data_IF_385028566706
#
_entry.id   IF_385028566706
#
_cell.length_a   1.000
_cell.length_b   1.000
_cell.length_c   1.000
_cell.angle_alpha   90.00
_cell.angle_beta   90.00
_cell.angle_gamma   90.00
#
_symmetry.space_group_name_H-M   'P 1'
#
loop_
_entity.id
_entity.type
_entity.pdbx_description
1 polymer ?
#
# COMPACT_ATOMS: atom_id res chain seq x y z
N UNK A 1 -6.48 -10.74 13.60
CA UNK A 1 -6.81 -9.64 12.84
C UNK A 1 -8.04 -10.48 11.82
N UNK A 2 -9.21 -10.16 11.92
CA UNK A 2 -10.31 -10.93 10.73
C UNK A 2 -11.47 -9.82 10.44
N UNK A 3 -11.53 -10.22 8.92
CA UNK A 3 -11.94 -10.94 8.28
C UNK A 3 -10.09 -10.77 6.97
N UNK A 4 -10.12 -11.96 6.29
CA UNK A 4 -9.11 -11.98 6.13
C UNK A 4 -9.28 -13.28 4.64
N UNK A 5 -10.07 -12.57 3.62
CA UNK A 5 -10.74 -13.13 2.46
C UNK A 5 -9.76 -13.79 1.50
N UNK A 6 -10.03 -14.64 0.59
CA UNK A 6 -9.15 -14.79 -0.44
C UNK A 6 -9.90 -13.84 -1.58
N UNK A 7 -9.01 -13.39 -2.30
CA UNK A 7 -9.34 -11.82 -3.30
C UNK A 7 -9.35 -10.81 -2.17
N UNK A 8 -8.37 -10.76 -1.63
CA UNK A 8 -8.71 -9.60 -0.49
C UNK A 8 -7.14 -9.54 0.26
N UNK A 9 -6.34 -9.93 -0.70
CA UNK A 9 -5.01 -10.06 -0.21
C UNK A 9 -4.05 -9.02 0.95
N UNK A 10 -4.03 -8.04 0.04
CA UNK A 10 -3.02 -6.48 0.72
C UNK A 10 -4.44 -5.50 0.52
N UNK A 11 -5.37 -5.27 -0.29
CA UNK A 11 -6.17 -4.41 -0.57
C UNK A 11 -7.09 -3.83 0.29
N UNK A 12 -8.53 -3.50 0.34
CA UNK A 12 -9.58 -3.16 0.71
C UNK A 12 -10.10 -4.11 1.52
N UNK A 13 -10.50 -4.32 2.73
CA UNK A 13 -10.82 -5.48 3.97
C UNK A 13 -9.88 -6.70 4.16
N UNK A 14 -8.79 -6.27 3.59
CA UNK A 14 -7.41 -7.05 4.52
C UNK A 14 -7.18 -6.73 5.92
N UNK A 15 -6.39 -7.57 6.52
CA UNK A 15 -5.16 -6.89 7.58
C UNK A 15 -4.61 -5.35 7.02
N UNK A 16 -4.31 -5.27 6.09
CA UNK A 16 -2.89 -3.82 6.22
C UNK A 16 -4.29 -3.07 5.65
N UNK A 17 -5.45 -3.19 4.94
CA UNK A 17 -5.99 -2.01 5.26
C UNK A 17 -6.93 -0.95 6.60
N UNK A 18 -7.07 -2.41 7.54
CA UNK A 18 -6.65 -2.00 8.85
C UNK A 18 -5.61 -1.50 9.69
N UNK A 19 -4.75 -2.02 9.10
CA UNK A 19 -3.39 -1.70 10.09
C UNK A 19 -3.18 0.04 9.57
N UNK A 20 -3.43 0.28 8.28
CA UNK A 20 -3.26 1.54 7.80
C UNK A 20 -4.32 2.45 8.35
N UNK A 21 -5.76 2.09 8.95
CA UNK A 21 -6.32 2.64 9.57
C UNK A 21 -6.53 2.91 11.04
N UNK A 22 -5.09 2.34 11.64
CA UNK A 22 -4.99 2.32 13.19
C UNK A 22 -3.94 2.76 13.40
N UNK A 23 -2.87 3.41 12.47
CA UNK A 23 -2.18 5.06 12.86
C UNK A 23 -0.79 3.93 12.39
N UNK A 24 -0.92 2.62 11.77
CA UNK A 24 0.20 1.85 11.73
C UNK A 24 1.67 2.48 11.54
N UNK A 25 2.62 1.92 11.95
CA UNK A 25 4.32 2.07 11.71
C UNK A 25 4.71 1.12 10.98
N UNK A 26 5.64 0.97 9.77
CA UNK A 26 6.09 0.21 9.37
C UNK A 26 8.02 0.08 10.11
N UNK A 27 7.93 -0.93 10.43
CA UNK A 27 9.39 -0.45 11.20
C UNK A 27 9.98 -1.32 10.80
N UNK A 28 11.36 -1.01 9.67
CA UNK A 28 12.34 -1.79 8.69
C UNK A 28 13.52 -1.88 9.77
N UNK A 29 14.02 -3.10 9.43
CA UNK A 29 15.62 -3.46 10.46
C UNK A 29 16.17 -4.08 9.33
N UNK A 30 16.92 -3.08 9.19
CA UNK A 30 17.80 -4.11 7.96
C UNK A 30 17.08 -4.11 6.37
N UNK A 31 16.11 -4.34 6.34
CA UNK A 31 15.29 -4.81 5.18
C UNK A 31 15.66 -3.11 4.30
N UNK A 32 15.37 -4.16 3.19
CA UNK A 32 15.73 -2.87 1.29
C UNK A 32 14.55 -1.95 1.52
N UNK A 33 14.27 -1.08 0.45
CA UNK A 33 12.94 -0.97 0.07
C UNK A 33 11.94 -1.42 -0.78
N UNK A 34 12.19 -2.65 -0.61
CA UNK A 34 11.62 -3.83 -1.53
C UNK A 34 10.51 -4.22 -0.03
N UNK A 35 11.20 -4.21 0.72
CA UNK A 35 10.04 -5.05 2.11
C UNK A 35 9.06 -4.45 2.53
N UNK A 36 8.79 -3.56 1.75
CA UNK A 36 7.47 -2.63 2.49
C UNK A 36 5.88 -3.02 1.53
N UNK A 37 5.60 -4.45 2.58
CA UNK A 37 3.98 -5.05 2.13
C UNK A 37 3.10 -3.75 1.84
N UNK A 38 2.76 -2.91 2.67
CA UNK A 38 1.66 -2.14 2.92
C UNK A 38 1.60 -1.45 1.55
N UNK A 39 2.52 -1.48 0.81
CA UNK A 39 2.61 -0.61 -0.85
C UNK A 39 1.57 -0.95 -1.43
N UNK A 40 1.55 -2.52 -1.49
CA UNK A 40 0.90 -3.56 -2.29
C UNK A 40 -0.98 -2.94 -1.87
N UNK A 41 -1.13 -2.54 -1.01
CA UNK A 41 -2.50 -1.61 -0.89
C UNK A 41 -2.42 -0.71 -1.60
N UNK A 42 -1.80 0.36 -2.02
CA UNK A 42 -1.36 1.31 -2.96
C UNK A 42 -1.94 0.27 -4.23
N UNK A 43 -1.05 -0.07 -4.82
CA UNK A 43 -0.78 -1.08 -6.14
C UNK A 43 -2.90 -1.21 -6.43
N UNK A 44 -3.14 -1.99 -5.18
CA UNK A 44 -4.76 -2.33 -5.01
C UNK A 44 -5.42 -1.62 -5.40
N UNK A 45 -5.25 -0.19 -5.05
CA UNK A 45 -6.60 1.06 -4.82
C UNK A 45 -5.97 1.66 -5.90
N UNK A 46 -4.93 2.05 -6.61
CA UNK A 46 -4.78 3.06 -7.24
C UNK A 46 -5.35 2.80 -8.66
N UNK A 47 -5.92 3.97 -8.92
CA UNK A 47 -6.83 4.08 -10.56
C UNK A 47 -5.95 4.36 -11.65
N UNK A 48 -5.66 3.24 -12.53
CA UNK A 48 -4.61 2.98 -13.32
C UNK A 48 -4.81 2.03 -14.03
N UNK A 49 -4.93 2.49 -15.21
CA UNK A 49 -4.98 1.25 -17.00
C UNK A 49 -3.88 -0.09 -16.55
N UNK A 50 -4.70 -0.68 -17.16
CA UNK A 50 -3.41 -1.84 -17.16
C UNK A 50 -2.83 -3.22 -16.31
N UNK A 51 -3.66 -2.97 -14.80
CA UNK A 51 -2.89 -3.43 -13.85
C UNK A 51 -3.67 -4.91 -14.04
N UNK A 52 -2.52 -5.46 -13.54
CA UNK A 52 -2.45 -6.95 -13.56
C UNK A 52 -3.00 -7.95 -12.49
N UNK A 53 -3.49 -9.03 -12.93
CA UNK A 53 -3.89 -9.79 -11.94
C UNK A 53 -3.58 -11.08 -12.16
N UNK A 54 -3.34 -11.97 -10.90
CA UNK A 54 -3.16 -13.59 -11.37
C UNK A 54 -4.31 -14.32 -10.24
N UNK A 55 -4.59 -15.57 -10.70
CA UNK A 55 -5.80 -16.57 -10.38
C UNK A 55 -4.56 -18.12 -9.86
N UNK A 56 -5.47 -17.76 -8.59
CA UNK A 56 -4.77 -19.45 -7.97
C UNK A 56 -5.39 -19.75 -6.73
N UNK A 57 -5.11 -21.29 -6.47
CA UNK A 57 -6.12 -21.89 -5.67
C UNK A 57 -5.26 -22.34 -4.26
N UNK A 58 -6.30 -21.68 -3.33
CA UNK A 58 -5.60 -22.07 -1.79
C UNK A 58 -6.51 -23.24 -0.84
N UNK A 59 -5.58 -24.31 -0.06
CA UNK A 59 -6.50 -25.59 1.10
C UNK A 59 -6.83 -24.26 2.02
N UNK A 60 -8.30 -23.85 1.86
CA UNK A 60 -8.35 -23.55 3.23
C UNK A 60 -9.06 -24.48 3.94
N UNK A 61 -8.94 -24.70 5.56
CA UNK A 61 -9.62 -25.70 6.61
C UNK A 61 -11.07 -24.72 7.00
N UNK A 62 -12.20 -25.51 6.84
CA UNK A 62 -13.84 -24.85 6.76
C UNK A 62 -14.54 -26.24 7.55
N UNK A 63 -14.97 -26.26 8.92
CA UNK A 63 -15.70 -26.83 9.30
C UNK A 63 -14.62 -28.39 9.34
N UNK A 64 -13.59 -28.72 10.08
CA UNK A 64 -12.68 -29.75 10.05
C UNK A 64 -12.36 -30.17 8.51
N UNK A 65 -12.71 -29.87 7.57
CA UNK A 65 -12.58 -30.33 5.79
C UNK A 65 -11.51 -29.15 5.24
N UNK A 66 -10.57 -29.86 4.45
CA UNK A 66 -9.88 -29.28 3.54
C UNK A 66 -11.21 -29.02 2.17
N UNK A 67 -11.09 -27.59 1.96
CA UNK A 67 -11.80 -27.00 1.20
C UNK A 67 -10.81 -25.78 -0.03
N UNK A 68 -10.58 -26.48 -1.59
CA UNK A 68 -9.33 -25.93 -1.78
C UNK A 68 -10.77 -24.48 -2.62
N UNK A 69 -10.07 -23.34 -2.54
CA UNK A 69 -10.72 -22.05 -2.75
C UNK A 69 -9.69 -21.59 -4.31
N UNK A 70 -10.42 -21.52 -5.30
CA UNK A 70 -9.81 -20.91 -6.37
C UNK A 70 -9.96 -19.04 -6.36
N UNK A 71 -9.34 -17.86 -6.23
CA UNK A 71 -9.66 -16.52 -6.40
C UNK A 71 -8.70 -15.87 -7.82
N UNK A 72 -9.08 -14.70 -7.77
CA UNK A 72 -8.12 -14.00 -8.17
C UNK A 72 -8.25 -12.63 -7.62
N UNK A 73 -6.48 -12.22 -7.80
CA UNK A 73 -6.45 -10.93 -6.60
C UNK A 73 -5.51 -9.90 -7.99
N UNK A 74 -4.88 -8.65 -7.65
CA UNK A 74 -3.60 -8.01 -7.94
C UNK A 74 -2.77 -9.00 -7.93
N UNK A 75 -1.96 -9.08 -8.76
CA UNK A 75 -0.24 -9.52 -9.24
C UNK A 75 0.69 -9.09 -8.17
N UNK A 76 1.07 -9.79 -7.21
CA UNK A 76 1.51 -8.63 -5.95
C UNK A 76 3.59 -9.17 -6.41
N UNK A 77 3.59 -9.83 -7.53
CA UNK A 77 5.41 -9.48 -7.92
C UNK A 77 5.08 -8.88 -9.02
N UNK A 78 4.26 -7.81 -9.06
CA UNK A 78 4.26 -6.56 -9.97
C UNK A 78 3.00 -6.14 -10.67
N UNK A 79 2.21 -4.81 -10.24
CA UNK A 79 0.90 -4.39 -10.50
C UNK A 79 1.11 -3.90 -12.27
N UNK A 80 1.95 -3.53 -12.81
CA UNK A 80 1.53 -3.27 -13.98
C UNK A 80 3.05 -4.42 -14.71
N UNK A 81 3.27 -4.59 -16.30
CA UNK A 81 4.23 -5.45 -16.88
C UNK A 81 5.32 -5.01 -16.59
N UNK A 82 5.36 -3.44 -16.70
CA UNK A 82 7.09 -2.68 -16.06
C UNK A 82 7.70 -2.70 -15.29
N UNK A 83 6.95 -3.65 -13.65
CA UNK A 83 7.06 -3.51 -12.52
C UNK A 83 7.30 -5.19 -12.74
N UNK A 84 6.92 -5.87 -13.24
CA UNK A 84 6.71 -7.43 -12.93
C UNK A 84 8.00 -8.33 -13.55
N UNK A 85 9.18 -7.56 -13.52
CA UNK A 85 10.75 -8.44 -13.86
C UNK A 85 10.67 -9.15 -12.89
N UNK A 86 11.26 -10.80 -12.86
CA UNK A 86 11.31 -11.43 -11.72
C UNK A 86 12.68 -11.00 -10.65
N UNK A 87 13.53 -10.31 -11.27
CA UNK A 87 14.65 -9.98 -10.87
C UNK A 87 14.12 -8.41 -9.86
N UNK A 88 13.04 -7.86 -10.32
CA UNK A 88 12.55 -6.51 -10.15
C UNK A 88 12.94 -4.76 -10.45
N UNK A 89 12.99 -3.79 -10.28
CA UNK A 89 12.81 -3.19 -9.52
C UNK A 89 11.33 -2.85 -9.01
N UNK A 90 10.36 -3.54 -8.37
CA UNK A 90 8.77 -3.93 -8.98
C UNK A 90 8.12 -2.42 -8.00
N UNK A 91 6.90 -1.87 -8.40
CA UNK A 91 7.00 -0.77 -8.33
C UNK A 91 6.86 -0.18 -6.21
N UNK A 92 6.56 -1.34 -5.41
CA UNK A 92 6.96 -1.65 -4.09
C UNK A 92 8.48 -0.40 -3.77
N UNK A 93 9.34 -1.52 -4.14
CA UNK A 93 10.42 -1.18 -4.14
C UNK A 93 10.70 0.56 -4.74
N UNK A 94 10.67 1.25 -5.86
CA UNK A 94 10.51 2.31 -6.73
C UNK A 94 10.05 3.25 -5.78
N UNK A 95 8.57 2.97 -5.48
CA UNK A 95 7.98 3.88 -4.28
C UNK A 95 8.43 4.31 -3.10
N UNK A 96 8.98 2.96 -2.89
CA UNK A 96 9.65 3.62 -1.52
C UNK A 96 11.05 4.00 -0.95
N UNK A 97 11.86 3.74 -2.39
CA UNK A 97 13.30 4.28 -2.62
C UNK A 97 12.66 6.04 -2.72
N UNK A 98 11.98 6.24 -3.59
CA UNK A 98 11.30 7.78 -3.80
C UNK A 98 10.55 8.31 -2.93
N UNK A 99 9.85 7.91 -1.87
CA UNK A 99 9.70 8.15 -0.43
C UNK A 99 10.72 8.72 0.47
N UNK A 100 11.22 7.46 0.53
CA UNK A 100 12.32 7.47 1.40
C UNK A 100 13.44 8.72 0.98
N UNK A 101 13.92 9.10 0.13
CA UNK A 101 14.13 10.24 -0.50
C UNK A 101 13.76 11.92 -0.38
N UNK A 102 12.20 11.84 0.14
CA UNK A 102 11.60 13.37 -0.25
C UNK A 102 10.87 13.38 1.21
N UNK A 103 10.97 12.09 1.98
CA UNK A 103 10.50 12.69 3.47
C UNK A 103 11.36 12.56 4.53
N UNK A 104 10.89 13.06 5.65
CA UNK A 104 11.77 12.72 6.75
C UNK A 104 11.57 11.72 7.65
N UNK A 105 12.15 10.68 7.73
CA UNK A 105 11.70 9.41 8.59
C UNK A 105 12.89 9.42 9.46
N UNK A 106 12.11 8.50 10.43
CA UNK A 106 13.42 8.57 11.92
C UNK A 106 14.26 7.33 11.55
N UNK A 107 15.68 7.44 11.39
CA UNK A 107 16.73 6.56 11.36
C UNK A 107 17.65 6.24 12.51
N UNK A 108 17.98 5.32 12.62
CA UNK A 108 18.87 4.89 13.66
C UNK A 108 19.08 3.14 13.67
N UNK A 109 20.02 2.49 14.40
CA UNK A 109 20.45 1.40 14.80
C UNK A 109 19.44 0.63 15.54
N UNK A 110 19.15 -0.77 14.76
CA UNK A 110 18.78 -1.87 16.45
C UNK A 110 19.82 -2.77 16.13
N UNK A 111 20.36 -3.42 17.24
CA UNK A 111 21.53 -4.10 16.95
C UNK A 111 22.34 -3.49 15.96
N UNK A 112 22.92 -4.30 15.03
CA UNK A 112 23.61 -4.13 14.49
C UNK A 112 23.33 -3.31 12.78
N UNK A 113 21.72 -3.05 12.79
CA UNK A 113 21.16 -2.94 11.54
C UNK A 113 20.44 -1.71 11.66
N UNK A 114 21.17 -1.23 10.12
CA UNK A 114 20.22 0.59 10.03
C UNK A 114 18.95 0.45 9.87
N UNK A 115 18.06 1.34 10.63
CA UNK A 115 16.77 0.76 10.86
C UNK A 115 15.37 2.38 10.20
N UNK A 116 14.42 2.32 9.96
CA UNK A 116 13.44 3.21 10.05
C UNK A 116 12.55 2.81 10.38
N UNK A 117 11.89 3.85 10.86
CA UNK A 117 10.33 3.93 11.32
C UNK A 117 9.44 4.76 10.46
N UNK A 118 8.66 4.44 9.97
CA UNK A 118 7.76 5.21 8.71
C UNK A 118 6.70 4.72 8.90
N UNK A 119 6.02 6.13 8.40
CA UNK A 119 4.48 6.26 8.69
C UNK A 119 4.09 5.26 7.91
N UNK A 120 2.83 4.30 7.83
CA UNK A 120 2.28 3.80 6.80
C UNK A 120 1.32 4.26 5.91
N UNK A 121 0.36 4.84 6.74
CA UNK A 121 -0.66 5.68 6.01
C UNK A 121 -0.48 6.83 4.83
N UNK A 122 0.82 7.27 5.31
CA UNK A 122 1.74 8.22 4.53
C UNK A 122 2.35 7.71 3.64
N UNK A 123 3.22 6.84 3.64
CA UNK A 123 3.66 5.81 2.53
C UNK A 123 3.07 5.54 1.53
N UNK A 124 1.99 4.86 1.98
CA UNK A 124 0.70 4.28 1.10
C UNK A 124 -0.13 5.23 0.40
N UNK A 125 -0.19 6.53 1.47
CA UNK A 125 -1.12 7.68 0.01
C UNK A 125 0.04 8.25 -0.86
N UNK A 126 1.07 8.47 -0.42
CA UNK A 126 2.31 8.49 -1.53
C UNK A 126 2.34 7.58 -2.57
N UNK A 127 1.99 6.37 -2.40
CA UNK A 127 2.62 5.22 -2.84
C UNK A 127 1.09 5.34 -4.42
N UNK A 128 0.00 5.65 -3.81
CA UNK A 128 -1.34 5.79 -4.67
C UNK A 128 -1.02 7.10 -5.65
N UNK A 129 -0.44 8.33 -5.15
CA UNK A 129 -0.46 8.98 -6.11
C UNK A 129 0.92 9.49 -7.03
N UNK A 130 1.90 8.57 -6.52
CA UNK A 130 3.46 7.82 -6.90
C UNK A 130 2.53 7.35 -8.36
N UNK A 131 1.37 6.11 -8.60
CA UNK A 131 1.32 5.49 -9.17
C UNK A 131 -0.05 6.10 -10.20
N UNK A 132 -0.89 6.82 -9.72
CA UNK A 132 -1.37 7.82 -10.37
C UNK A 132 -0.83 8.56 -11.33
N UNK A 133 0.29 9.16 -10.71
CA UNK A 133 0.53 10.34 -11.41
C UNK A 133 1.38 10.24 -12.88
N UNK A 134 2.06 8.56 -12.84
CA UNK A 134 2.96 8.15 -14.36
C UNK A 134 2.20 7.29 -14.65
N UNK A 135 0.73 6.90 -14.55
CA UNK A 135 -0.01 6.00 -15.33
C UNK A 135 -1.47 6.59 -15.22
N UNK A 136 -1.99 6.20 -16.85
CA UNK A 136 -3.44 6.78 -17.49
C UNK A 136 -4.51 6.14 -16.34
N UNK A 137 -5.54 6.69 -16.18
CA UNK A 137 -6.15 6.58 -15.46
C UNK A 137 -7.76 5.51 -16.25
N UNK A 138 -7.90 4.59 -15.85
CA UNK A 138 -9.10 4.15 -16.86
C UNK A 138 -10.38 4.63 -17.48
N UNK A 139 -10.39 3.92 -18.66
CA UNK A 139 -11.09 5.13 -19.40
C UNK A 139 -12.54 5.30 -19.30
N UNK A 140 -13.17 4.26 -18.32
CA UNK A 140 -14.84 4.08 -17.26
C UNK A 140 -14.31 5.10 -16.26
N UNK A 141 -13.64 5.60 -15.63
CA UNK A 141 -13.46 6.49 -14.68
C UNK A 141 -13.06 7.78 -14.85
N UNK A 142 -12.55 8.05 -16.29
CA UNK A 142 -12.50 9.48 -16.92
C UNK A 142 -14.21 9.80 -17.33
N UNK A 143 -14.32 8.26 -17.55
CA UNK A 143 -16.02 8.93 -18.35
C UNK A 143 -17.16 9.28 -17.33
N UNK A 144 -16.64 8.38 -16.49
CA UNK A 144 -17.63 8.62 -15.32
C UNK A 144 -17.30 10.29 -14.46
N UNK A 145 -16.12 10.36 -14.46
CA UNK A 145 -15.64 11.75 -13.80
C UNK A 145 -16.25 13.29 -14.45
N UNK A 146 -16.41 12.87 -15.74
CA UNK A 146 -16.75 13.75 -17.02
C UNK A 146 -18.31 14.04 -16.79
N UNK A 147 -19.20 12.88 -16.71
CA UNK A 147 -20.62 12.17 -16.22
C UNK A 147 -21.08 13.24 -15.01
N UNK A 148 -20.01 13.34 -13.79
CA UNK A 148 -20.25 13.54 -12.59
C UNK A 148 -20.02 15.34 -12.52
N UNK A 149 -19.58 15.43 -12.95
CA UNK A 149 -19.31 17.27 -13.63
C UNK A 149 -20.16 17.43 -14.13
N UNK A 150 -20.75 17.00 -15.07
CA UNK A 150 -21.78 17.62 -16.22
C UNK A 150 -23.05 17.10 -15.74
N UNK A 151 -23.17 16.59 -14.59
CA UNK A 151 -25.11 16.39 -13.93
C UNK A 151 -24.58 16.00 -12.36
N UNK A 152 -25.57 17.08 -11.28
CA UNK A 152 -25.42 17.12 -10.55
C UNK A 152 -26.11 15.82 -9.79
N UNK A 153 -25.41 16.02 -8.40
CA UNK A 153 -26.04 15.00 -6.83
C UNK A 153 -26.07 13.60 -7.90
N UNK A 154 -25.44 12.85 -7.05
CA UNK A 154 -25.61 11.25 -6.90
C UNK A 154 -24.75 10.75 -6.20
N UNK A 155 -25.15 10.07 -4.66
CA UNK A 155 -24.55 10.01 -3.39
C UNK A 155 -22.79 10.11 -3.48
N UNK A 156 -22.00 10.54 -2.63
CA UNK A 156 -20.83 10.46 -2.17
C UNK A 156 -20.70 9.02 -1.41
N UNK A 157 -19.98 7.92 -2.48
CA UNK A 157 -18.97 6.80 -1.80
C UNK A 157 -18.10 7.51 -1.42
N UNK A 158 -18.47 7.91 0.05
CA UNK A 158 -16.90 7.95 0.63
C UNK A 158 -15.74 7.56 0.69
N UNK A 159 -15.09 7.06 -0.11
CA UNK A 159 -13.58 6.39 0.07
C UNK A 159 -12.93 7.37 1.44
N UNK A 160 -12.35 6.84 2.71
CA UNK A 160 -11.88 7.47 3.52
C UNK A 160 -10.86 8.00 3.17
N UNK A 161 -10.76 9.49 2.83
CA UNK A 161 -9.07 10.26 2.82
C UNK A 161 -8.93 9.94 4.36
N UNK A 162 -7.64 9.23 4.04
CA UNK A 162 -6.28 9.10 5.40
C UNK A 162 -5.83 10.71 5.87
N UNK A 163 -7.01 11.13 6.95
CA UNK A 163 -6.96 12.49 7.62
C UNK A 163 -5.53 12.82 7.50
N UNK A 164 -4.52 13.30 7.15
CA UNK A 164 -3.00 13.63 7.74
C UNK A 164 -3.77 14.17 9.22
N UNK A 165 -3.46 13.97 10.62
CA UNK A 165 -3.13 13.89 11.52
C UNK A 165 -2.19 14.42 11.37
N UNK A 166 -1.35 16.07 11.66
CA UNK A 166 -0.12 16.62 12.04
C UNK A 166 0.19 15.81 12.99
N UNK A 167 1.25 15.05 13.47
CA UNK A 167 1.83 14.67 14.55
C UNK A 167 3.09 15.90 14.60
N UNK A 168 3.03 15.80 16.50
CA UNK A 168 3.67 17.12 16.89
C UNK A 168 5.07 16.31 17.02
N UNK A 169 5.91 16.83 16.69
CA UNK A 169 7.38 16.11 16.44
C UNK A 169 7.95 16.04 17.98
N UNK A 170 8.42 14.98 18.72
CA UNK A 170 8.96 14.26 19.47
C UNK A 170 10.45 14.68 18.91
N UNK A 171 10.90 15.45 20.20
CA UNK A 171 12.35 15.75 20.37
C UNK A 171 12.48 15.04 21.42
N UNK A 172 13.39 14.57 21.15
CA UNK A 172 14.48 13.91 22.72
C UNK A 172 14.91 14.40 23.30
N UNK A 173 15.02 14.97 24.89
CA UNK A 173 15.79 15.17 25.66
C UNK A 173 17.91 15.01 25.39
N UNK A 174 18.19 15.77 24.99
CA UNK A 174 20.11 15.87 24.38
C UNK A 174 20.55 15.15 25.94
N UNK A 175 21.35 14.15 26.02
CA UNK A 175 21.98 13.13 27.25
C UNK A 175 23.24 14.28 27.45
N UNK A 176 23.52 14.97 28.48
CA UNK A 176 25.02 15.61 29.10
C UNK A 176 25.69 14.49 28.80
N UNK A 177 27.23 15.32 28.16
CA UNK A 177 28.43 14.72 28.05
C UNK A 177 29.06 14.11 29.35
N UNK A 178 29.76 12.77 29.37
CA UNK A 178 30.10 12.44 30.09
C UNK A 178 31.79 12.36 29.66
#
# INVERSE_FOLDING_TARGET
>A
MAPHEMGAAYGPRSPIARFLAHAGKILSIGAGPDAVTALHYAEAVARIEGKRRVTYSMPLLREGKRVWVTTSDWDSNGILDEYAAPDGPDAVERIARDYLARTRVAQGPVGGAQSRLIDAADIVSFGIEWLEARHAAPIEWLEARHARASGGSAEAETTPRLSRRLFRTYIPPSRPAA
#
